data_IF_108566014262
#
_entry.id   IF_108566014262
#
_cell.length_a   1.000
_cell.length_b   1.000
_cell.length_c   1.000
_cell.angle_alpha   90.00
_cell.angle_beta   90.00
_cell.angle_gamma   90.00
#
_symmetry.space_group_name_H-M   'P 1'
#
loop_
_entity.id
_entity.type
_entity.pdbx_description
1 polymer ?
#
# COMPACT_ATOMS: atom_id res chain seq x y z
N UNK A 1 -37.31 -71.22 -9.83
CA UNK A 1 -35.75 -70.73 -9.19
C UNK A 1 -35.24 -70.03 -10.48
N UNK A 2 -35.26 -69.14 -10.41
CA UNK A 2 -34.84 -68.38 -11.93
C UNK A 2 -33.23 -67.69 -11.33
N UNK A 3 -32.46 -67.62 -11.90
CA UNK A 3 -30.76 -66.73 -11.11
C UNK A 3 -30.75 -65.28 -11.65
N UNK A 4 -30.56 -64.49 -10.83
CA UNK A 4 -30.70 -63.02 -11.32
C UNK A 4 -29.64 -62.82 -11.88
N UNK A 5 -29.06 -62.10 -13.25
CA UNK A 5 -27.96 -62.02 -13.32
C UNK A 5 -27.68 -60.73 -13.20
N UNK A 6 -26.18 -60.41 -12.61
CA UNK A 6 -25.84 -58.76 -12.42
C UNK A 6 -25.26 -58.14 -13.38
N UNK A 7 -26.30 -57.02 -13.51
CA UNK A 7 -26.24 -55.58 -14.56
C UNK A 7 -24.73 -54.80 -14.02
N UNK A 8 -23.96 -55.01 -14.75
CA UNK A 8 -22.85 -54.43 -14.78
C UNK A 8 -22.82 -52.71 -15.82
N UNK A 9 -22.99 -51.58 -15.27
CA UNK A 9 -22.71 -50.44 -15.33
C UNK A 9 -21.96 -50.33 -16.79
N UNK A 10 -22.07 -50.06 -17.80
CA UNK A 10 -21.52 -49.49 -18.99
C UNK A 10 -21.00 -48.23 -19.04
N UNK A 11 -19.74 -48.09 -18.70
CA UNK A 11 -18.85 -47.27 -18.84
C UNK A 11 -18.40 -46.82 -20.32
N UNK A 12 -17.85 -45.63 -21.19
CA UNK A 12 -17.52 -45.80 -22.33
C UNK A 12 -16.77 -46.59 -23.15
N UNK A 13 -16.97 -47.23 -23.90
CA UNK A 13 -15.65 -47.51 -24.56
C UNK A 13 -14.67 -47.13 -25.56
N UNK A 14 -14.00 -46.89 -24.63
CA UNK A 14 -12.70 -46.75 -25.83
C UNK A 14 -11.76 -48.20 -26.30
N UNK A 15 -11.77 -47.84 -27.84
CA UNK A 15 -11.41 -49.44 -28.53
C UNK A 15 -9.93 -49.90 -27.95
N UNK A 16 -9.83 -50.93 -27.26
CA UNK A 16 -8.75 -51.32 -26.68
C UNK A 16 -7.27 -51.18 -27.95
N UNK A 17 -6.54 -50.11 -27.39
CA UNK A 17 -4.90 -50.34 -28.32
C UNK A 17 -4.54 -51.35 -27.10
N UNK A 18 -3.25 -51.80 -27.67
CA UNK A 18 -2.49 -52.68 -26.81
C UNK A 18 -1.65 -51.98 -25.69
N UNK A 19 -2.30 -52.44 -24.62
CA UNK A 19 -1.40 -51.70 -23.22
C UNK A 19 -0.03 -52.09 -23.16
N UNK A 20 0.87 -51.24 -23.82
CA UNK A 20 2.36 -51.28 -23.28
C UNK A 20 2.42 -50.79 -22.27
N UNK A 21 2.10 -51.98 -21.03
CA UNK A 21 2.49 -51.78 -19.55
C UNK A 21 3.71 -51.40 -18.78
N UNK A 22 4.51 -50.10 -19.19
CA UNK A 22 5.14 -49.51 -18.72
C UNK A 22 4.83 -49.98 -16.86
N UNK A 23 5.20 -51.22 -16.16
CA UNK A 23 5.37 -51.30 -14.98
C UNK A 23 6.45 -50.06 -14.52
N UNK A 24 5.94 -49.22 -14.38
CA UNK A 24 6.90 -48.11 -13.73
C UNK A 24 6.28 -48.39 -12.50
N UNK A 25 7.27 -48.95 -11.04
CA UNK A 25 6.98 -48.97 -9.55
C UNK A 25 5.96 -47.58 -9.14
N UNK A 26 5.02 -46.96 -9.61
CA UNK A 26 4.14 -46.17 -9.60
C UNK A 26 3.64 -45.63 -8.04
N UNK A 27 4.08 -46.24 -7.04
CA UNK A 27 3.43 -45.91 -5.51
C UNK A 27 3.99 -45.25 -4.73
N UNK A 28 5.84 -44.58 -5.25
CA UNK A 28 6.38 -43.64 -4.07
C UNK A 28 6.10 -42.51 -5.03
N UNK A 29 5.88 -42.10 -6.59
CA UNK A 29 6.04 -40.98 -6.84
C UNK A 29 4.65 -40.23 -6.86
N UNK A 30 3.18 -41.13 -7.06
CA UNK A 30 2.20 -40.85 -6.68
C UNK A 30 1.80 -39.81 -5.01
N UNK A 31 2.75 -40.88 -4.03
CA UNK A 31 3.24 -40.53 -2.70
C UNK A 31 3.63 -39.04 -2.26
N UNK A 32 4.83 -38.91 -3.26
CA UNK A 32 5.68 -37.71 -3.36
C UNK A 32 4.84 -36.77 -4.37
N UNK A 33 4.31 -36.84 -5.06
CA UNK A 33 2.86 -35.73 -5.68
C UNK A 33 1.91 -35.25 -4.66
N UNK A 34 1.76 -36.22 -3.84
CA UNK A 34 0.72 -36.21 -3.08
C UNK A 34 1.13 -34.90 -1.68
N UNK A 35 2.11 -35.29 -1.11
CA UNK A 35 3.07 -34.99 -0.50
C UNK A 35 3.40 -33.45 -0.54
N UNK A 36 4.07 -33.26 -1.93
CA UNK A 36 4.36 -31.62 -2.10
C UNK A 36 3.01 -31.40 -2.42
N UNK A 37 2.23 -31.40 -3.30
CA UNK A 37 0.93 -31.03 -3.57
C UNK A 37 -0.08 -30.43 -1.89
N UNK A 38 -0.19 -31.39 -1.19
CA UNK A 38 -0.05 -30.81 -0.08
C UNK A 38 0.73 -29.86 1.10
N UNK A 39 1.88 -29.81 0.66
CA UNK A 39 3.03 -28.65 0.97
C UNK A 39 1.97 -27.43 0.25
N UNK A 40 2.29 -27.39 -0.92
CA UNK A 40 2.23 -26.59 -1.64
C UNK A 40 0.28 -25.68 -1.06
N UNK A 41 -0.27 -26.65 -0.88
CA UNK A 41 -1.29 -25.71 -1.12
C UNK A 41 -1.37 -25.42 0.94
N UNK A 42 -1.05 -25.85 1.53
CA UNK A 42 -0.84 -25.10 2.91
C UNK A 42 0.02 -23.59 2.45
N UNK A 43 1.30 -23.87 1.71
CA UNK A 43 2.08 -22.47 1.21
C UNK A 43 0.71 -21.77 1.27
N UNK A 44 0.48 -21.86 0.19
CA UNK A 44 -1.26 -21.03 -0.62
C UNK A 44 -2.24 -20.75 0.27
N UNK A 45 -2.03 -21.23 1.29
CA UNK A 45 -3.66 -20.90 2.31
C UNK A 45 -2.62 -19.86 3.16
N UNK A 46 -1.48 -20.18 3.57
CA UNK A 46 -0.86 -19.20 4.59
C UNK A 46 -0.51 -17.69 3.62
N UNK A 47 0.13 -17.74 2.38
CA UNK A 47 0.27 -16.58 1.74
C UNK A 47 -1.38 -15.96 1.50
N UNK A 48 -2.49 -16.58 1.45
CA UNK A 48 -3.61 -16.02 1.47
C UNK A 48 -4.11 -15.36 2.50
N UNK A 49 -3.85 -15.59 3.53
CA UNK A 49 -3.98 -15.69 4.92
C UNK A 49 -3.57 -14.09 5.53
N UNK A 50 -2.07 -14.56 4.94
CA UNK A 50 -1.20 -13.08 5.24
C UNK A 50 -1.93 -11.97 4.36
N UNK A 51 -2.11 -12.14 3.01
CA UNK A 51 -2.06 -11.01 2.42
C UNK A 51 -3.59 -10.63 2.95
N UNK A 52 -4.52 -11.53 3.02
CA UNK A 52 -5.68 -10.70 3.68
C UNK A 52 -5.67 -10.24 4.84
N UNK A 53 -4.49 -10.22 5.59
CA UNK A 53 -4.57 -9.61 7.27
C UNK A 53 -3.58 -8.18 6.93
N UNK A 54 -2.21 -8.68 6.26
CA UNK A 54 -1.30 -7.32 6.33
C UNK A 54 -1.32 -6.19 5.54
N UNK A 55 -2.08 -6.93 3.82
CA UNK A 55 -2.57 -6.08 2.96
C UNK A 55 -4.12 -5.66 3.11
N UNK A 56 -4.54 -5.72 4.61
CA UNK A 56 -5.69 -4.61 4.95
C UNK A 56 -5.61 -3.55 5.80
N UNK A 57 -5.98 -2.72 4.44
CA UNK A 57 -5.82 -0.80 5.46
C UNK A 57 -6.24 -0.86 6.73
N UNK A 58 -7.67 -1.63 6.69
CA UNK A 58 -8.52 -0.85 7.89
C UNK A 58 -7.81 -1.49 8.83
N UNK A 59 -7.62 -2.83 9.46
CA UNK A 59 -6.74 -3.65 10.24
C UNK A 59 -5.44 -3.02 10.52
N UNK A 60 -4.49 -2.10 9.10
CA UNK A 60 -3.77 -1.43 9.48
C UNK A 60 -3.99 0.25 10.59
N UNK A 61 -4.58 0.35 9.71
CA UNK A 61 -5.25 1.67 10.60
C UNK A 61 -6.03 1.38 11.87
N UNK A 62 -6.10 0.35 12.52
CA UNK A 62 -6.43 0.11 13.51
C UNK A 62 -5.74 -0.10 14.93
N UNK A 63 -4.74 -1.90 14.12
CA UNK A 63 -3.37 -1.81 14.95
C UNK A 63 -2.06 -0.80 15.06
N UNK A 64 -2.24 -0.62 13.68
CA UNK A 64 -0.80 0.14 13.69
C UNK A 64 -0.67 1.42 14.20
N UNK A 65 0.84 1.75 14.49
CA UNK A 65 1.17 2.94 15.16
C UNK A 65 1.12 4.18 14.07
N UNK A 66 0.21 4.47 13.18
CA UNK A 66 0.60 5.99 12.12
C UNK A 66 -0.08 6.86 13.18
N UNK A 67 -1.02 6.58 14.00
CA UNK A 67 -1.33 8.27 14.66
C UNK A 67 -0.05 8.79 15.68
N UNK A 68 0.67 8.21 15.71
CA UNK A 68 2.28 8.74 16.25
C UNK A 68 2.58 9.69 15.25
N UNK A 69 2.30 10.11 14.09
CA UNK A 69 2.71 11.30 13.05
C UNK A 69 1.34 12.47 13.26
N UNK A 70 0.32 12.04 14.01
CA UNK A 70 -0.58 13.26 14.98
C UNK A 70 0.23 14.13 15.51
N UNK A 71 1.15 13.88 16.57
CA UNK A 71 2.20 14.84 17.33
C UNK A 71 1.76 16.11 17.00
N UNK A 72 2.70 16.77 15.96
CA UNK A 72 3.14 18.30 15.90
C UNK A 72 2.16 18.86 14.92
N UNK A 73 0.53 18.66 15.09
CA UNK A 73 -0.73 19.34 14.38
C UNK A 73 -1.85 18.59 15.55
N UNK A 74 -1.64 17.96 16.49
CA UNK A 74 -2.93 17.10 17.24
C UNK A 74 -3.46 18.84 17.92
N UNK A 75 -2.74 19.41 17.81
CA UNK A 75 -3.82 20.55 18.37
C UNK A 75 -4.53 21.73 17.58
N UNK A 76 -4.09 21.87 16.06
CA UNK A 76 -4.58 22.37 15.02
C UNK A 76 -6.20 22.22 14.80
N UNK A 77 -6.91 22.50 14.30
CA UNK A 77 -8.18 22.13 13.41
C UNK A 77 -8.27 22.38 12.29
N UNK A 78 -7.40 23.17 11.15
CA UNK A 78 -6.62 23.65 9.84
C UNK A 78 -5.19 23.58 9.66
N UNK A 79 -4.83 23.64 8.68
CA UNK A 79 -3.38 24.22 8.42
C UNK A 79 -2.81 25.51 8.57
N UNK A 80 -3.82 26.33 8.47
CA UNK A 80 -3.59 28.14 8.65
C UNK A 80 -3.44 28.12 9.91
N UNK A 81 -3.93 27.59 11.04
CA UNK A 81 -3.37 28.04 12.64
C UNK A 81 -2.15 26.80 12.76
N UNK A 82 -0.93 26.40 11.65
CA UNK A 82 0.24 25.97 12.28
C UNK A 82 1.29 27.47 11.96
N UNK A 83 0.71 28.43 11.77
CA UNK A 83 1.33 29.61 11.15
C UNK A 83 1.13 30.53 13.31
N UNK A 84 0.65 30.06 13.93
CA UNK A 84 0.59 30.50 15.16
C UNK A 84 1.25 29.64 16.40
N UNK A 85 1.45 28.68 15.46
CA UNK A 85 2.60 27.33 16.59
C UNK A 85 3.70 27.18 16.07
N UNK A 86 4.21 27.47 14.59
CA UNK A 86 5.47 27.39 13.96
C UNK A 86 6.05 28.37 13.44
N UNK A 87 7.42 28.55 13.82
CA UNK A 87 7.60 30.02 12.65
C UNK A 87 8.71 29.23 11.68
N UNK A 88 7.47 29.74 10.36
CA UNK A 88 7.74 29.16 8.95
C UNK A 88 8.88 29.96 8.58
N UNK A 89 9.60 29.26 7.84
CA UNK A 89 10.86 30.02 6.89
C UNK A 89 10.58 30.77 6.08
N UNK A 90 10.99 32.36 5.85
CA UNK A 90 11.08 33.20 4.95
C UNK A 90 10.95 32.64 3.14
N UNK A 91 10.05 33.31 2.51
CA UNK A 91 10.00 32.31 1.45
C UNK A 91 9.10 31.11 1.11
N UNK A 92 8.89 30.15 2.47
CA UNK A 92 8.73 28.93 2.22
C UNK A 92 7.62 28.62 3.25
N UNK A 93 6.15 29.85 3.83
CA UNK A 93 5.66 29.67 4.26
C UNK A 93 4.31 28.39 3.65
N UNK A 94 3.02 28.75 4.84
CA UNK A 94 1.96 28.05 3.91
C UNK A 94 1.16 29.31 3.17
N UNK A 95 1.48 30.81 3.47
CA UNK A 95 0.88 31.45 2.44
C UNK A 95 1.70 31.67 1.21
N UNK A 96 2.78 30.70 0.98
CA UNK A 96 3.29 31.29 -0.46
C UNK A 96 3.55 29.31 -1.17
N UNK A 97 2.47 29.06 -0.64
CA UNK A 97 1.69 27.39 -1.47
C UNK A 97 0.77 28.07 -2.31
N UNK A 98 1.00 27.43 -3.68
CA UNK A 98 0.21 27.32 -4.70
C UNK A 98 -1.30 27.07 -3.98
N UNK A 99 -2.71 27.73 -4.48
CA UNK A 99 -3.56 27.24 -4.02
C UNK A 99 -4.24 25.66 -3.80
N UNK A 100 -3.39 25.48 -5.22
CA UNK A 100 -3.75 23.89 -4.70
C UNK A 100 -3.10 23.07 -3.52
N UNK A 101 -2.13 23.51 -3.70
CA UNK A 101 -1.02 22.80 -2.57
C UNK A 101 -1.21 23.43 -1.07
N UNK A 102 -1.83 24.62 -0.95
CA UNK A 102 -2.13 24.92 0.42
C UNK A 102 -3.45 24.22 0.86
N UNK A 103 -4.50 23.96 -0.43
CA UNK A 103 -5.62 22.72 -0.04
C UNK A 103 -5.34 21.58 0.25
N UNK A 104 -4.25 20.64 -0.44
CA UNK A 104 -4.01 19.58 -0.05
C UNK A 104 -3.54 19.25 1.32
N UNK A 105 -2.02 20.45 1.73
CA UNK A 105 -1.97 20.88 2.78
C UNK A 105 -3.13 20.80 3.87
N UNK A 106 -3.98 21.49 3.68
CA UNK A 106 -5.24 21.79 4.36
C UNK A 106 -6.17 20.41 4.75
N UNK A 107 -6.70 19.93 3.41
CA UNK A 107 -7.11 18.39 3.57
C UNK A 107 -6.48 17.44 4.12
N UNK A 108 -5.18 17.17 4.39
CA UNK A 108 -4.81 16.42 4.96
C UNK A 108 -4.81 16.64 6.53
N UNK A 109 -4.44 17.76 6.93
CA UNK A 109 -4.38 17.83 8.39
C UNK A 109 -5.97 17.68 8.79
N UNK A 110 -6.62 18.45 8.23
CA UNK A 110 -8.40 18.39 8.88
C UNK A 110 -8.53 17.02 8.89
N UNK A 111 -8.02 15.82 7.91
CA UNK A 111 -8.65 14.87 7.73
C UNK A 111 -8.02 14.29 8.86
N UNK A 112 -6.85 14.35 9.02
CA UNK A 112 -6.03 13.63 10.10
C UNK A 112 -6.30 14.07 11.89
N UNK A 113 -6.19 15.29 11.66
CA UNK A 113 -6.72 15.77 12.99
C UNK A 113 -7.80 15.28 13.54
N UNK A 114 -9.10 15.41 12.75
CA UNK A 114 -10.39 14.71 13.06
C UNK A 114 -10.43 13.37 13.02
N UNK A 115 -9.57 12.39 12.59
CA UNK A 115 -9.68 11.10 12.87
C UNK A 115 -10.80 11.05 11.74
N UNK A 116 -10.87 11.19 10.59
CA UNK A 116 -11.91 11.36 9.83
C UNK A 116 -12.12 10.03 8.78
N UNK A 117 -13.33 9.44 9.16
CA UNK A 117 -13.47 8.05 8.07
C UNK A 117 -13.18 7.98 7.01
N UNK A 118 -12.74 9.07 6.28
CA UNK A 118 -12.42 8.86 4.59
C UNK A 118 -10.80 8.71 4.79
N UNK A 119 -9.91 8.34 5.66
CA UNK A 119 -8.50 8.11 5.35
C UNK A 119 -8.51 6.96 6.02
N UNK A 120 -7.42 6.40 5.96
CA UNK A 120 -6.99 5.07 6.65
C UNK A 120 -5.15 5.64 6.98
N UNK A 121 -4.78 5.51 8.02
CA UNK A 121 -3.41 6.26 8.78
C UNK A 121 -2.62 4.55 8.66
N UNK A 122 -1.88 4.70 8.14
CA UNK A 122 -0.38 3.45 8.01
C UNK A 122 0.70 3.48 7.95
N UNK A 123 1.25 2.90 9.65
CA UNK A 123 2.59 2.43 9.56
C UNK A 123 3.11 1.37 8.60
N UNK A 124 4.41 2.08 7.92
CA UNK A 124 4.95 1.58 6.66
C UNK A 124 5.95 0.84 7.30
N UNK A 125 6.97 1.69 8.12
CA UNK A 125 8.05 0.63 8.56
C UNK A 125 8.82 2.16 9.06
N UNK A 126 9.93 1.06 9.93
CA UNK A 126 10.74 1.85 10.48
C UNK A 126 12.04 1.10 9.68
N UNK A 127 13.50 2.65 9.55
CA UNK A 127 13.99 2.10 8.17
C UNK A 127 14.93 3.22 9.06
N UNK A 128 16.64 1.90 9.09
CA UNK A 128 17.82 2.93 9.26
C UNK A 128 18.54 3.88 8.58
N UNK A 129 18.92 4.90 9.10
CA UNK A 129 19.56 6.21 8.17
C UNK A 129 20.55 5.16 7.90
N UNK A 130 21.01 4.98 6.67
CA UNK A 130 22.42 4.46 6.12
C UNK A 130 23.10 5.40 5.37
N UNK A 131 24.30 5.18 4.98
CA UNK A 131 25.28 6.10 4.03
C UNK A 131 24.74 5.77 2.54
N UNK A 132 24.21 7.07 2.03
CA UNK A 132 23.52 6.91 0.75
C UNK A 132 21.74 6.98 1.37
N UNK A 133 21.26 7.02 2.19
CA UNK A 133 20.28 6.95 2.14
C UNK A 133 19.64 8.92 1.69
N UNK A 134 18.27 8.74 1.01
CA UNK A 134 18.02 10.02 1.11
C UNK A 134 18.05 10.97 1.78
N UNK A 135 18.48 12.29 1.32
CA UNK A 135 18.43 13.56 2.09
C UNK A 135 16.88 13.71 2.94
N UNK A 136 17.12 13.53 4.05
CA UNK A 136 15.67 14.51 4.31
C UNK A 136 15.70 15.51 5.46
N UNK A 137 16.96 16.23 5.61
CA UNK A 137 17.55 17.26 6.64
C UNK A 137 17.85 18.78 5.61
N UNK A 138 18.38 18.35 4.36
CA UNK A 138 19.09 19.97 3.67
C UNK A 138 18.20 21.17 3.71
N UNK A 139 16.99 20.82 3.05
CA UNK A 139 15.60 21.91 3.12
C UNK A 139 16.13 22.51 4.28
N UNK A 140 16.09 22.09 5.41
CA UNK A 140 16.28 22.84 6.43
C UNK A 140 17.05 24.38 6.45
N UNK A 141 17.88 24.17 5.29
CA UNK A 141 19.00 25.23 5.30
C UNK A 141 18.76 26.68 4.43
N UNK A 142 17.58 27.16 5.88
CA UNK A 142 17.02 28.37 5.22
C UNK A 142 17.28 29.54 6.80
N UNK A 143 16.75 30.67 6.22
CA UNK A 143 16.44 31.81 7.17
C UNK A 143 15.13 31.45 8.01
N UNK A 144 14.49 31.67 8.89
CA UNK A 144 13.26 31.87 9.88
C UNK A 144 14.05 32.72 10.74
N UNK A 145 12.21 34.11 10.49
CA UNK A 145 11.94 35.07 11.43
C UNK A 145 11.69 34.48 13.20
N UNK A 146 12.84 34.71 13.95
CA UNK A 146 12.43 34.30 15.28
C UNK A 146 12.62 35.27 16.07
N UNK A 147 11.85 35.90 17.26
CA UNK A 147 12.50 36.57 18.46
C UNK A 147 12.46 35.57 20.06
N UNK A 148 13.80 35.28 20.38
CA UNK A 148 13.98 34.54 20.98
C UNK A 148 13.60 34.68 22.64
N UNK A 149 13.34 36.31 22.94
CA UNK A 149 12.52 37.12 23.80
C UNK A 149 11.38 36.89 24.19
N UNK A 150 10.60 35.93 22.96
CA UNK A 150 9.26 35.96 22.93
C UNK A 150 9.16 34.34 22.94
N UNK A 151 10.02 33.77 22.19
CA UNK A 151 9.72 32.47 21.87
C UNK A 151 11.20 31.50 22.35
N UNK A 152 11.28 31.39 23.49
CA UNK A 152 12.61 30.91 24.01
C UNK A 152 12.66 29.25 23.52
N UNK A 153 11.95 28.71 23.46
CA UNK A 153 11.92 26.94 22.67
C UNK A 153 10.75 26.95 21.72
N UNK A 154 11.68 27.60 20.38
CA UNK A 154 11.04 28.03 18.95
C UNK A 154 10.19 26.58 18.45
N UNK A 155 9.86 26.02 17.80
CA UNK A 155 9.56 25.59 16.32
C UNK A 155 9.12 25.80 15.49
N UNK A 156 10.25 24.88 14.35
CA UNK A 156 10.61 25.72 12.92
C UNK A 156 9.43 24.99 11.96
N UNK A 157 9.17 25.65 10.65
CA UNK A 157 8.22 25.23 9.70
C UNK A 157 8.79 25.71 8.55
N UNK A 158 8.61 24.42 7.64
CA UNK A 158 8.80 25.12 5.82
C UNK A 158 7.69 24.21 5.16
N UNK A 159 7.07 24.71 4.59
CA UNK A 159 6.06 24.44 3.18
C UNK A 159 7.01 24.74 2.04
N UNK A 160 7.04 23.70 1.33
CA UNK A 160 7.44 23.87 -0.65
C UNK A 160 6.69 23.18 -1.57
N UNK A 161 6.23 23.83 -2.24
CA UNK A 161 5.21 23.21 -3.58
C UNK A 161 6.54 22.43 -4.51
N UNK A 162 5.90 21.34 -4.93
CA UNK A 162 6.98 20.29 -5.82
C UNK A 162 5.81 20.06 -6.83
N UNK A 163 6.41 20.17 -8.58
CA UNK A 163 5.73 19.63 -9.21
C UNK A 163 6.95 18.81 -9.96
N UNK A 164 6.33 17.56 -10.45
CA UNK A 164 6.98 16.54 -10.94
C UNK A 164 6.97 16.00 -12.24
N UNK A 165 8.18 16.30 -13.58
CA UNK A 165 7.73 16.42 -14.41
C UNK A 165 8.09 14.84 -14.87
N UNK A 166 7.14 14.11 -16.07
CA UNK A 166 7.06 12.88 -16.60
C UNK A 166 7.24 12.79 -18.26
N UNK A 167 8.25 12.16 -18.59
CA UNK A 167 8.86 11.91 -19.86
C UNK A 167 8.39 10.30 -20.42
N UNK A 168 8.02 9.97 -21.32
CA UNK A 168 7.23 9.08 -21.66
C UNK A 168 6.81 8.08 -20.66
N UNK A 169 6.17 6.99 -21.21
CA UNK A 169 5.38 5.70 -20.06
C UNK A 169 6.26 4.10 -20.51
N UNK A 170 5.67 3.28 -20.09
CA UNK A 170 6.28 2.15 -19.77
C UNK A 170 7.06 1.41 -21.90
N UNK A 171 5.44 2.02 -22.74
CA UNK A 171 5.59 1.56 -24.18
C UNK A 171 6.44 2.25 -24.75
N UNK A 172 6.67 3.72 -24.58
CA UNK A 172 7.46 4.29 -25.23
C UNK A 172 8.88 4.44 -24.49
N UNK A 173 8.99 3.60 -23.60
CA UNK A 173 10.35 3.49 -22.95
C UNK A 173 10.93 2.11 -23.59
N UNK A 174 10.20 1.03 -23.98
CA UNK A 174 10.26 0.20 -24.41
C UNK A 174 10.61 0.44 -26.22
N UNK A 175 9.94 0.90 -27.16
CA UNK A 175 9.78 1.60 -28.65
C UNK A 175 10.91 2.16 -28.59
N UNK A 176 11.34 3.37 -27.88
CA UNK A 176 11.64 4.75 -28.18
C UNK A 176 13.03 4.69 -27.00
N UNK A 177 13.80 5.52 -27.07
CA UNK A 177 15.41 6.04 -26.48
C UNK A 177 15.15 7.14 -25.54
N UNK A 178 13.80 7.36 -25.30
CA UNK A 178 13.64 8.50 -24.51
C UNK A 178 14.03 8.34 -23.20
N UNK A 179 14.79 7.81 -22.47
CA UNK A 179 15.41 7.42 -21.50
C UNK A 179 17.06 7.87 -21.52
N UNK A 180 17.54 8.00 -22.83
CA UNK A 180 18.94 7.96 -22.82
C UNK A 180 19.01 9.25 -23.56
N UNK A 181 18.25 9.28 -24.73
CA UNK A 181 18.25 10.89 -25.69
C UNK A 181 17.48 11.89 -25.20
N UNK A 182 18.27 12.85 -24.78
CA UNK A 182 17.68 14.72 -24.63
C UNK A 182 17.23 14.14 -23.35
N UNK A 183 18.06 13.92 -21.90
CA UNK A 183 17.97 13.59 -20.77
C UNK A 183 17.81 15.29 -20.09
N UNK A 184 16.67 15.68 -19.91
CA UNK A 184 16.86 16.81 -18.84
C UNK A 184 18.21 17.20 -17.72
N UNK A 185 19.08 17.76 -17.78
CA UNK A 185 20.05 17.94 -16.29
C UNK A 185 19.95 19.54 -16.11
N UNK A 186 19.82 19.16 -14.67
CA UNK A 186 19.56 20.44 -13.35
C UNK A 186 20.64 21.37 -13.64
N UNK A 187 20.80 22.70 -13.97
CA UNK A 187 19.19 23.31 -14.03
C UNK A 187 18.46 23.73 -15.05
N UNK A 188 17.25 23.56 -15.00
CA UNK A 188 16.38 23.27 -16.40
C UNK A 188 15.00 23.87 -15.54
N UNK A 189 14.83 25.13 -16.36
CA UNK A 189 13.34 25.43 -16.29
C UNK A 189 12.11 24.72 -16.65
N UNK A 190 11.05 25.15 -16.51
CA UNK A 190 9.32 24.27 -16.56
C UNK A 190 9.54 24.30 -18.17
N UNK A 191 9.84 25.17 -18.74
CA UNK A 191 9.57 25.48 -20.46
C UNK A 191 10.92 24.68 -21.46
N UNK A 192 12.28 24.56 -20.40
CA UNK A 192 12.91 23.71 -20.71
C UNK A 192 12.58 22.25 -20.81
N UNK A 193 12.16 21.73 -19.58
CA UNK A 193 11.01 20.45 -19.59
C UNK A 193 10.42 20.51 -20.49
N UNK A 194 9.67 21.00 -20.92
CA UNK A 194 8.45 21.22 -22.22
C UNK A 194 9.33 21.29 -23.54
N UNK A 195 10.17 21.71 -23.39
CA UNK A 195 11.07 21.93 -24.65
C UNK A 195 11.57 20.34 -25.34
N UNK A 196 11.93 19.73 -24.16
CA UNK A 196 12.81 18.22 -23.93
C UNK A 196 11.59 17.28 -23.86
N UNK A 197 10.16 17.23 -24.11
CA UNK A 197 8.94 16.58 -24.03
C UNK A 197 8.58 16.13 -22.77
N UNK A 198 8.84 16.69 -21.76
CA UNK A 198 8.35 16.14 -20.34
C UNK A 198 7.17 17.46 -20.17
N UNK A 199 6.17 16.07 -19.48
CA UNK A 199 4.95 17.05 -19.28
C UNK A 199 4.70 16.70 -17.83
N UNK A 200 4.13 17.81 -16.61
CA UNK A 200 4.25 18.05 -15.67
C UNK A 200 2.78 16.60 -15.06
N UNK A 201 2.96 16.28 -14.00
CA UNK A 201 2.03 14.61 -13.73
C UNK A 201 2.06 15.07 -12.26
N UNK A 202 2.71 15.34 -11.38
CA UNK A 202 2.66 14.84 -10.12
C UNK A 202 2.63 16.16 -9.45
N UNK A 203 1.33 16.69 -8.80
CA UNK A 203 1.93 18.05 -7.38
C UNK A 203 1.93 16.95 -5.77
N UNK A 204 3.21 18.10 -5.29
CA UNK A 204 3.14 17.28 -3.96
C UNK A 204 3.74 18.91 -3.59
N UNK A 205 3.69 18.71 -2.17
CA UNK A 205 3.94 19.88 -1.03
C UNK A 205 4.67 19.48 -0.08
N UNK A 206 6.13 19.23 -0.15
CA UNK A 206 7.02 19.19 1.20
C UNK A 206 6.60 19.85 2.30
N UNK A 207 6.29 19.75 3.72
CA UNK A 207 5.74 20.45 4.38
C UNK A 207 6.26 19.53 5.80
N UNK A 208 7.56 20.18 6.67
CA UNK A 208 8.21 19.99 7.38
C UNK A 208 8.11 20.21 8.89
N UNK A 209 8.09 19.89 9.73
CA UNK A 209 7.85 20.48 11.03
C UNK A 209 8.68 19.95 12.58
N UNK A 210 9.36 20.61 12.53
CA UNK A 210 10.52 20.27 14.17
C UNK A 210 9.49 20.27 15.25
N UNK A 211 10.02 20.05 16.20
CA UNK A 211 9.52 19.30 17.53
C UNK A 211 10.54 20.90 18.30
N UNK A 212 10.44 21.12 19.51
CA UNK A 212 10.84 22.57 20.38
C UNK A 212 12.53 22.20 20.12
N UNK A 213 12.82 23.29 19.85
CA UNK A 213 14.53 23.53 19.72
C UNK A 213 15.28 24.32 21.08
N UNK A 214 15.92 23.83 21.41
CA UNK A 214 16.60 24.92 23.09
C UNK A 214 17.52 25.42 22.28
N UNK A 215 17.55 26.88 21.60
CA UNK A 215 17.97 27.53 21.04
C UNK A 215 18.55 28.70 22.41
N UNK A 216 20.33 29.02 22.00
CA UNK A 216 20.46 30.04 22.88
C UNK A 216 20.94 31.16 22.11
N UNK A 217 20.53 32.81 22.93
CA UNK A 217 20.56 33.92 22.04
C UNK A 217 22.29 33.89 21.85
N UNK A 218 22.63 33.53 21.08
CA UNK A 218 24.34 33.90 20.63
C UNK A 218 24.69 33.58 19.34
N UNK A 219 25.39 34.50 18.63
CA UNK A 219 25.82 34.27 17.12
C UNK A 219 27.04 33.58 16.77
N UNK A 220 27.10 32.58 17.94
CA UNK A 220 28.46 31.40 17.95
C UNK A 220 27.16 30.51 16.70
N UNK A 221 27.99 29.45 15.84
CA UNK A 221 27.25 28.25 15.41
C UNK A 221 26.52 27.35 17.11
N UNK A 222 25.67 26.76 16.78
CA UNK A 222 25.05 26.18 17.84
C UNK A 222 24.41 24.91 16.72
N UNK A 223 25.32 23.30 17.16
CA UNK A 223 25.01 22.39 16.72
C UNK A 223 24.12 21.45 17.63
N UNK A 224 22.42 20.89 16.88
CA UNK A 224 21.17 20.55 18.04
C UNK A 224 20.72 19.23 16.65
N UNK A 225 21.08 17.98 17.41
CA UNK A 225 19.92 17.12 16.65
C UNK A 225 18.82 17.29 17.68
N UNK A 226 17.80 18.19 16.11
CA UNK A 226 16.41 18.46 15.77
C UNK A 226 15.93 17.32 14.98
N UNK A 227 14.19 16.89 15.50
CA UNK A 227 13.50 16.05 15.36
C UNK A 227 12.74 16.65 14.89
N UNK A 228 11.86 16.01 13.42
CA UNK A 228 11.21 16.71 13.05
C UNK A 228 10.04 15.64 12.22
N UNK A 229 8.79 16.28 11.94
CA UNK A 229 7.82 15.05 11.49
C UNK A 229 7.89 16.18 9.97
N UNK A 230 7.53 15.43 8.81
CA UNK A 230 7.04 15.23 7.25
C UNK A 230 6.09 14.99 6.69
N UNK A 231 5.00 15.93 6.42
CA UNK A 231 3.42 15.88 5.97
C UNK A 231 3.70 15.96 4.30
N UNK A 232 4.01 15.26 3.57
CA UNK A 232 4.03 14.81 2.10
C UNK A 232 3.15 14.72 1.60
N UNK A 233 1.74 15.82 1.23
CA UNK A 233 0.96 15.52 0.59
C UNK A 233 1.34 15.26 -1.55
N UNK A 234 0.88 13.83 -1.70
CA UNK A 234 1.06 14.12 -3.33
C UNK A 234 -0.18 13.80 -4.25
N UNK A 235 -0.46 14.11 -5.02
CA UNK A 235 -1.92 14.31 -6.15
C UNK A 235 -1.45 14.06 -7.83
N UNK A 236 -2.05 12.73 -8.35
CA UNK A 236 -1.83 12.82 -10.25
C UNK A 236 -2.16 14.02 -10.78
N UNK A 237 -3.13 14.25 -10.14
CA UNK A 237 -3.86 15.04 -10.85
C UNK A 237 -5.07 16.92 -9.49
N UNK A 238 -4.67 18.06 -10.09
CA UNK A 238 -4.79 19.05 -9.55
C UNK A 238 -6.24 18.75 -8.72
N UNK A 239 -6.97 18.39 -7.33
CA UNK A 239 -7.98 18.78 -6.95
C UNK A 239 -8.71 17.22 -6.62
N UNK A 240 -7.68 16.53 -6.89
CA UNK A 240 -7.97 14.63 -6.93
C UNK A 240 -7.08 14.51 -5.54
N UNK A 241 -7.76 13.23 -4.57
CA UNK A 241 -7.52 12.91 -3.76
C UNK A 241 -6.21 12.36 -3.36
N UNK A 242 -5.27 13.18 -2.33
CA UNK A 242 -4.40 13.19 -2.50
C UNK A 242 -3.64 12.03 -1.35
N UNK A 243 -2.51 11.53 -1.52
CA UNK A 243 -2.19 10.25 -0.74
C UNK A 243 -0.78 10.92 -0.02
N UNK A 244 -0.60 11.43 0.88
CA UNK A 244 0.32 11.90 2.16
C UNK A 244 0.95 11.06 2.73
N UNK A 245 2.25 11.34 2.03
CA UNK A 245 3.71 10.47 2.73
C UNK A 245 3.79 11.30 4.06
N UNK A 246 3.90 10.70 5.19
CA UNK A 246 3.92 11.08 6.60
C UNK A 246 5.74 10.73 7.08
N UNK A 247 6.32 11.06 7.79
CA UNK A 247 8.07 11.08 8.02
C UNK A 247 8.00 11.73 9.79
N UNK A 248 9.29 10.81 10.11
CA UNK A 248 9.79 11.35 11.35
C UNK A 248 10.80 10.49 11.60
N UNK A 249 12.29 11.48 11.62
CA UNK A 249 13.26 11.15 11.61
C UNK A 249 13.97 12.66 12.46
N UNK A 250 15.20 12.53 12.70
CA UNK A 250 16.08 13.46 13.18
C UNK A 250 17.77 14.23 12.38
N UNK A 251 17.65 15.15 12.33
CA UNK A 251 18.56 16.23 11.98
C UNK A 251 19.48 16.97 12.50
N UNK A 252 20.63 16.80 12.26
CA UNK A 252 21.84 17.41 12.68
C UNK A 252 22.04 19.04 11.95
N UNK A 253 21.08 20.03 12.78
CA UNK A 253 21.33 21.40 12.21
C UNK A 253 22.28 22.19 12.98
N UNK A 254 22.51 23.33 12.00
CA UNK A 254 23.40 24.59 12.81
C UNK A 254 22.99 25.65 12.64
N UNK A 255 22.51 26.30 13.39
CA UNK A 255 22.11 27.13 13.63
C UNK A 255 23.03 28.51 14.74
N UNK A 256 22.71 29.72 13.52
CA UNK A 256 23.27 30.76 14.07
C UNK A 256 22.40 31.82 14.39
N UNK A 257 22.27 32.44 15.37
CA UNK A 257 20.71 33.60 15.80
C UNK A 257 21.40 34.88 15.33
N UNK A 258 20.72 35.71 14.99
CA UNK A 258 21.33 36.86 15.24
C UNK A 258 19.78 38.12 15.93
N UNK A 259 20.23 38.44 16.86
CA UNK A 259 19.16 39.18 18.01
C UNK A 259 18.80 40.64 17.05
N UNK A 260 19.66 41.55 16.50
CA UNK A 260 19.64 42.34 16.24
C UNK A 260 18.38 42.23 14.82
N UNK A 261 18.64 41.51 14.23
CA UNK A 261 17.51 40.96 13.14
C UNK A 261 16.45 40.20 13.38
N UNK A 262 16.30 39.60 14.61
CA UNK A 262 15.29 38.35 14.99
C UNK A 262 15.26 37.24 13.75
N UNK A 263 16.28 36.48 13.97
CA UNK A 263 16.54 35.70 12.89
C UNK A 263 17.36 34.57 13.11
N UNK A 264 16.96 33.76 13.42
CA UNK A 264 17.64 32.09 13.12
C UNK A 264 17.97 31.88 11.36
N UNK A 265 19.38 31.52 10.99
CA UNK A 265 20.19 31.10 9.83
C UNK A 265 20.38 29.52 10.42
N UNK A 266 20.17 28.64 9.43
CA UNK A 266 20.67 27.24 9.61
C UNK A 266 21.55 27.33 8.44
N UNK A 267 23.27 26.79 8.80
CA UNK A 267 23.78 27.10 7.59
C UNK A 267 24.39 25.68 7.25
N UNK A 268 24.15 24.99 8.25
CA UNK A 268 24.23 23.66 7.73
C UNK A 268 23.23 22.62 8.13
N UNK A 269 23.29 21.49 7.61
CA UNK A 269 21.69 20.75 7.78
C UNK A 269 22.22 19.35 7.32
N UNK A 270 22.38 17.91 8.32
CA UNK A 270 22.63 16.68 7.83
C UNK A 270 21.83 15.64 8.93
N UNK A 271 21.30 14.87 7.38
CA UNK A 271 20.91 13.37 7.85
C UNK A 271 21.98 12.66 9.21
N UNK A 272 21.11 12.29 10.27
CA UNK A 272 21.82 11.77 11.70
C UNK A 272 22.36 10.20 10.72
N UNK A 273 23.63 9.34 10.54
CA UNK A 273 23.26 7.90 10.46
C UNK A 273 23.10 7.51 11.64
N UNK A 274 22.76 6.06 11.53
CA UNK A 274 22.15 5.39 12.55
C UNK A 274 21.00 5.15 12.96
N UNK A 275 20.39 6.41 12.81
CA UNK A 275 19.21 6.99 13.47
C UNK A 275 17.88 6.45 12.64
N UNK A 276 16.70 6.09 13.40
CA UNK A 276 15.35 5.69 12.58
C UNK A 276 14.53 6.63 12.27
N UNK A 277 14.66 6.68 10.42
CA UNK A 277 13.31 7.09 9.84
C UNK A 277 12.25 6.19 9.90
N UNK A 278 11.05 6.87 10.57
CA UNK A 278 9.68 6.17 10.81
C UNK A 278 9.33 6.93 9.37
N UNK A 279 8.26 6.08 9.35
CA UNK A 279 7.36 6.09 7.37
C UNK A 279 6.18 5.86 7.44
N UNK A 280 5.16 6.47 7.32
CA UNK A 280 3.75 6.41 7.02
C UNK A 280 3.23 7.09 5.94
N UNK A 281 1.79 6.68 5.64
CA UNK A 281 0.86 7.17 5.13
C UNK A 281 -0.27 7.57 5.44
N UNK A 282 -0.90 8.74 5.31
CA UNK A 282 -2.59 9.37 4.65
C UNK A 282 -2.98 8.36 3.16
N UNK A 283 -4.11 7.75 3.33
CA UNK A 283 -4.23 6.92 1.86
C UNK A 283 -6.10 7.61 2.48
N UNK A 284 -6.53 7.72 1.08
CA UNK A 284 -8.08 8.33 1.18
C UNK A 284 -8.50 6.68 0.95
N UNK A 285 -9.99 6.09 1.79
CA UNK A 285 -10.78 5.28 1.87
C UNK A 285 -11.27 5.54 0.41
N UNK A 286 -11.18 4.91 -0.02
CA UNK A 286 -12.53 4.33 -1.88
C UNK A 286 -13.19 3.52 -1.35
N UNK A 287 -14.52 3.64 -1.98
CA UNK A 287 -15.22 2.78 -2.44
C UNK A 287 -14.84 1.51 -2.95
N UNK A 288 -13.53 1.35 -3.56
CA UNK A 288 -13.14 0.54 -4.07
C UNK A 288 -12.38 -0.46 -3.14
N UNK A 289 -11.81 0.42 -1.76
CA UNK A 289 -11.10 -0.29 -0.98
C UNK A 289 -11.77 -0.81 0.15
N UNK A 290 -13.35 -0.38 0.15
CA UNK A 290 -14.40 -1.14 1.09
C UNK A 290 -15.19 -2.13 0.52
N UNK A 291 -15.26 -2.06 -0.94
CA UNK A 291 -16.05 -2.98 -1.61
C UNK A 291 -14.60 -4.36 -1.75
N UNK A 292 -13.19 -4.09 -2.29
CA UNK A 292 -12.38 -5.14 -1.84
C UNK A 292 -12.56 -6.38 -0.59
N UNK A 293 -12.62 -5.61 0.65
CA UNK A 293 -13.22 -6.11 1.65
C UNK A 293 -14.66 -7.30 1.52
N UNK A 294 -14.97 -7.24 0.93
CA UNK A 294 -16.68 -8.21 0.72
C UNK A 294 -16.10 -8.98 -0.19
N UNK A 295 -15.60 -8.43 -1.03
CA UNK A 295 -14.95 -9.74 -2.11
C UNK A 295 -14.35 -10.40 -1.81
N UNK A 296 -12.74 -10.38 -0.97
CA UNK A 296 -12.12 -10.93 -0.07
C UNK A 296 -13.05 -11.51 0.62
N UNK A 297 -13.72 -11.58 1.79
CA UNK A 297 -14.94 -12.69 2.48
C UNK A 297 -15.32 -13.35 1.56
N UNK A 298 -16.23 -13.07 0.72
CA UNK A 298 -17.08 -13.40 -0.18
C UNK A 298 -16.05 -14.83 -0.90
N UNK A 299 -15.06 -14.58 -1.50
CA UNK A 299 -14.10 -15.43 -1.95
C UNK A 299 -12.93 -16.39 -1.32
N UNK A 300 -13.09 -15.91 0.36
CA UNK A 300 -12.72 -16.80 1.27
C UNK A 300 -14.04 -18.13 1.66
N UNK A 301 -15.44 -17.45 1.53
CA UNK A 301 -16.34 -18.38 1.73
C UNK A 301 -16.66 -19.26 0.80
N UNK A 302 -16.07 -18.69 -0.52
CA UNK A 302 -16.25 -19.89 -1.73
C UNK A 302 -14.98 -20.82 -1.83
N UNK A 303 -14.11 -20.35 -1.16
CA UNK A 303 -12.69 -21.26 -0.82
C UNK A 303 -13.23 -22.70 0.26
N UNK A 304 -13.42 -21.89 1.24
CA UNK A 304 -13.59 -23.02 2.27
C UNK A 304 -14.85 -23.69 1.75
N UNK A 305 -15.94 -23.18 1.73
CA UNK A 305 -17.14 -24.17 0.89
C UNK A 305 -16.84 -24.81 -0.12
N UNK A 306 -16.41 -24.73 -1.22
CA UNK A 306 -15.47 -25.51 -2.38
C UNK A 306 -14.74 -26.81 -1.98
N UNK A 307 -13.87 -26.06 -0.80
CA UNK A 307 -12.84 -26.94 -0.72
C UNK A 307 -13.54 -28.21 0.79
N UNK A 308 -14.50 -27.76 0.53
CA UNK A 308 -14.91 -28.76 2.15
C UNK A 308 -15.97 -29.46 1.49
N UNK A 309 -16.50 -28.93 0.79
CA UNK A 309 -17.17 -29.62 -0.45
C UNK A 309 -16.59 -30.46 -1.31
N UNK A 310 -15.45 -30.11 -1.70
CA UNK A 310 -14.46 -31.33 -3.00
C UNK A 310 -13.97 -32.21 -2.09
N UNK A 311 -14.03 -32.28 -0.75
CA UNK A 311 -13.42 -33.36 0.15
C UNK A 311 -14.86 -34.52 0.41
N UNK A 312 -15.76 -34.18 0.16
CA UNK A 312 -17.46 -34.80 0.00
C UNK A 312 -17.81 -35.13 -1.38
N UNK A 313 -17.15 -36.21 -1.94
CA UNK A 313 -18.26 -36.54 -3.58
C UNK A 313 -19.48 -37.43 -3.31
N UNK A 314 -20.55 -35.88 -3.63
CA UNK A 314 -21.95 -36.27 -3.43
C UNK A 314 -22.03 -37.08 -4.56
N UNK A 315 -22.60 -38.42 -4.14
CA UNK A 315 -23.00 -39.11 -4.63
C UNK A 315 -24.50 -39.07 -5.23
N UNK A 316 -24.67 -39.01 -6.63
CA UNK A 316 -25.83 -38.64 -7.59
C UNK A 316 -26.28 -39.85 -7.35
N UNK A 317 -28.03 -39.55 -7.08
CA UNK A 317 -28.59 -41.08 -6.33
C UNK A 317 -29.06 -41.31 -8.44
N UNK A 318 -28.14 -43.08 -8.40
CA UNK A 318 -28.49 -43.76 -9.67
C UNK A 318 -30.31 -44.21 -9.40
N UNK A 319 -30.88 -43.90 -10.75
CA UNK A 319 -32.79 -44.16 -10.62
C UNK A 319 -32.56 -45.30 -10.34
N UNK A 320 -32.89 -45.74 -9.30
CA UNK A 320 -33.57 -47.56 -8.74
C UNK A 320 -35.05 -47.49 -9.15
N UNK A 321 -35.32 -47.89 -10.10
CA UNK A 321 -36.42 -48.64 -10.62
C UNK A 321 -37.36 -49.06 -9.84
N UNK A 322 -36.78 -49.53 -8.85
CA UNK A 322 -37.45 -50.72 -8.00
C UNK A 322 -37.86 -49.82 -6.64
N UNK A 323 -37.62 -48.43 -6.12
CA UNK A 323 -38.19 -47.93 -5.24
C UNK A 323 -38.42 -46.50 -5.30
N UNK A 324 -39.30 -46.01 -5.32
CA UNK A 324 -40.36 -45.15 -5.26
C UNK A 324 -39.71 -43.90 -4.11
N UNK A 325 -38.75 -43.14 -4.63
CA UNK A 325 -38.43 -41.62 -3.28
C UNK A 325 -39.36 -40.97 -3.45
N UNK A 326 -39.66 -40.41 -2.11
CA UNK A 326 -40.97 -39.24 -1.84
C UNK A 326 -40.12 -38.12 -2.76
N UNK A 327 -40.93 -36.99 -3.03
CA UNK A 327 -40.95 -36.34 -3.30
C UNK A 327 -39.94 -34.76 -2.28
N UNK A 328 -40.11 -34.98 -1.06
CA UNK A 328 -39.75 -34.66 -0.20
C UNK A 328 -37.98 -35.15 0.47
N UNK A 329 -37.86 -36.33 -0.22
CA UNK A 329 -36.47 -37.04 -0.13
C UNK A 329 -35.57 -36.62 -1.37
N UNK A 330 -36.32 -36.52 -2.13
CA UNK A 330 -35.54 -35.59 -3.58
C UNK A 330 -35.26 -34.33 -3.35
N UNK A 331 -35.89 -33.40 -2.30
CA UNK A 331 -35.51 -31.68 -1.93
C UNK A 331 -34.62 -32.02 -1.30
N UNK A 332 -34.34 -33.20 -0.27
CA UNK A 332 -33.49 -32.95 0.98
C UNK A 332 -32.23 -33.26 0.25
N UNK A 333 -32.28 -34.23 -0.54
CA UNK A 333 -31.24 -34.91 -1.45
C UNK A 333 -30.11 -33.98 -2.21
N UNK A 334 -31.23 -32.83 -3.00
CA UNK A 334 -30.80 -31.91 -4.00
C UNK A 334 -29.79 -30.97 -3.04
N UNK A 335 -30.53 -30.98 -1.34
CA UNK A 335 -29.37 -29.49 -1.00
C UNK A 335 -28.54 -30.36 -0.04
N UNK A 336 -28.50 -31.59 0.19
CA UNK A 336 -28.09 -32.39 1.32
C UNK A 336 -27.52 -34.11 0.48
N UNK A 337 -27.10 -34.46 -0.54
CA UNK A 337 -26.63 -35.39 -1.30
C UNK A 337 -25.76 -36.47 -0.01
N UNK A 338 -26.43 -37.70 -0.34
CA UNK A 338 -25.86 -38.45 0.23
C UNK A 338 -24.32 -38.83 -0.11
N UNK A 339 -23.11 -39.24 1.32
CA UNK A 339 -21.84 -39.30 1.39
C UNK A 339 -21.38 -40.74 0.49
N UNK A 340 -20.28 -40.21 -0.50
CA UNK A 340 -19.47 -41.10 -0.71
C UNK A 340 -18.41 -40.95 -0.14
N UNK A 341 -17.62 -42.13 0.43
CA UNK A 341 -16.55 -42.65 1.51
C UNK A 341 -15.24 -42.13 0.53
N UNK A 342 -14.81 -42.07 -0.21
CA UNK A 342 -13.78 -41.79 -0.87
C UNK A 342 -13.49 -40.22 -1.01
N UNK A 343 -12.27 -39.66 -1.16
CA UNK A 343 -12.13 -37.76 -0.91
C UNK A 343 -11.76 -37.87 -2.45
N UNK A 344 -12.78 -37.29 -3.22
CA UNK A 344 -11.92 -36.78 -4.47
C UNK A 344 -10.95 -35.30 -4.52
N UNK A 345 -10.23 -35.48 -5.26
CA UNK A 345 -8.89 -34.43 -5.69
C UNK A 345 -9.24 -33.45 -6.13
N UNK A 346 -10.67 -33.42 -7.21
CA UNK A 346 -10.88 -32.58 -8.26
C UNK A 346 -10.78 -31.20 -8.44
N UNK A 347 -11.07 -30.72 -6.72
CA UNK A 347 -10.85 -29.74 -6.60
C UNK A 347 -10.28 -29.11 -5.42
N UNK A 348 -8.85 -28.60 -5.43
CA UNK A 348 -7.69 -28.56 -4.26
C UNK A 348 -7.65 -26.64 -4.20
N UNK A 349 -7.73 -26.43 -2.99
CA UNK A 349 -7.30 -25.34 -1.82
C UNK A 349 -6.42 -24.59 -3.46
N UNK A 350 -5.07 -24.93 -3.59
CA UNK A 350 -4.74 -24.57 -5.15
C UNK A 350 -4.76 -23.99 -5.98
N UNK A 351 -6.07 -24.57 -6.42
CA UNK A 351 -6.65 -23.70 -7.70
C UNK A 351 -7.95 -22.63 -7.58
N UNK A 352 -7.61 -22.20 -6.07
CA UNK A 352 -9.16 -20.95 -5.86
C UNK A 352 -7.74 -19.73 -6.17
N UNK A 353 -7.60 -19.55 -7.19
CA UNK A 353 -6.27 -17.86 -7.88
C UNK A 353 -7.10 -17.14 -7.17
N UNK A 354 -6.76 -16.74 -5.54
CA UNK A 354 -6.88 -15.13 -4.53
C UNK A 354 -5.86 -14.35 -5.08
N UNK A 355 -5.85 -13.11 -5.86
CA UNK A 355 -5.24 -12.00 -6.19
C UNK A 355 -3.80 -12.68 -7.24
N UNK A 356 -4.04 -13.67 -8.26
CA UNK A 356 -2.91 -13.51 -9.03
C UNK A 356 -2.86 -12.05 -9.62
N UNK A 357 -1.45 -11.85 -9.34
CA UNK A 357 -1.27 -10.41 -10.30
C UNK A 357 -1.07 -10.73 -11.94
N UNK A 358 -1.35 -12.09 -12.14
CA UNK A 358 -1.64 -11.95 -13.80
C UNK A 358 -2.33 -11.60 -14.22
N UNK A 359 -3.50 -10.03 -14.13
CA UNK A 359 -4.20 -9.66 -14.19
C UNK A 359 -3.81 -8.45 -14.67
N UNK A 360 -2.27 -8.24 -14.58
CA UNK A 360 -1.79 -6.96 -14.60
C UNK A 360 -1.41 -7.02 -15.89
N UNK A 361 -1.27 -7.86 -16.69
CA UNK A 361 -1.33 -8.11 -18.22
C UNK A 361 -1.98 -7.75 -19.23
N UNK A 362 -3.08 -7.74 -18.77
CA UNK A 362 -4.45 -7.21 -19.57
C UNK A 362 -4.26 -5.61 -19.77
N UNK A 363 -3.95 -5.00 -20.85
CA UNK A 363 -4.39 -3.77 -20.49
C UNK A 363 -6.12 -3.02 -20.45
N UNK A 364 -6.26 -3.27 -19.40
CA UNK A 364 -7.79 -2.55 -19.28
C UNK A 364 -7.76 -1.56 -20.34
N UNK A 365 -7.65 -1.18 -21.67
CA UNK A 365 -8.12 -0.51 -22.29
C UNK A 365 -10.20 0.23 -22.15
N UNK A 366 -10.12 0.96 -20.68
CA UNK A 366 -10.90 1.98 -20.35
C UNK A 366 -10.78 2.66 -19.23
N UNK A 367 -10.34 4.01 -19.88
CA UNK A 367 -10.75 5.25 -18.79
C UNK A 367 -10.78 5.11 -17.37
N UNK A 368 -9.74 5.69 -16.50
CA UNK A 368 -9.96 6.39 -15.33
C UNK A 368 -8.20 7.02 -15.28
N UNK A 369 -7.57 7.54 -15.92
CA UNK A 369 -6.32 7.76 -15.84
C UNK A 369 -6.59 9.37 -15.08
#
# INVERSE_FOLDING_TARGET
MARSTQVTPLGPATPTLPSFSLNFEKSWVHVLVGYASFLLGICIVLLLSMDTVVNNWSINDFVGDGYAFLTPIATVQSAEELNNQYNFASNWGLNELSKVGYWMVNSSVNAFVTKSNSIFVVSVGWFPMASGSQDQCKIFQTSYPLDLSQTPNPRLALASNLVTYYRGNALTHYFSNDRTVNVATAPISSSGLDDLGYTPGRIGVDMRLTTKIPLVNTSSPQEIDVTFYKFYPKSICTGCSTVTELGFGHCNLTFIYNDTTKRVKITNSNNILGTTYKFGLLIPQSLFSSASHYVKVIAIIFAVGGFLASRRTAMWLEVDRNKTDSILAKILRMILPKYFPYPSHALRFDMFCYNSDIFSIFPTSNEYL
#
